data_IF_145026840483
#
_entry.id   IF_145026840483
#
_cell.length_a   1.000
_cell.length_b   1.000
_cell.length_c   1.000
_cell.angle_alpha   90.00
_cell.angle_beta   90.00
_cell.angle_gamma   90.00
#
_symmetry.space_group_name_H-M   'P 1'
#
loop_
_entity.id
_entity.type
_entity.pdbx_description
1 polymer ?
#
# COMPACT_ATOMS: atom_id res chain seq x y z
N UNK A 1 -9.14 -15.61 7.28
CA UNK A 1 -8.95 -14.86 8.25
C UNK A 1 -9.31 -15.31 10.00
N UNK A 2 -9.00 -14.95 10.64
CA UNK A 2 -8.85 -15.32 12.26
C UNK A 2 -9.48 -13.94 13.32
N UNK A 3 -9.97 -14.24 13.87
CA UNK A 3 -10.71 -13.15 14.97
C UNK A 3 -10.97 -13.30 16.15
N UNK A 4 -10.57 -12.76 17.20
CA UNK A 4 -11.73 -12.85 18.85
C UNK A 4 -12.17 -12.05 18.89
N UNK A 5 -13.20 -11.41 18.94
CA UNK A 5 -14.93 -10.97 19.27
C UNK A 5 -15.11 -10.57 20.83
N UNK A 6 -15.40 -9.39 21.40
CA UNK A 6 -15.50 -9.34 22.62
C UNK A 6 -16.57 -7.91 22.22
N UNK A 7 -17.87 -8.06 22.90
CA UNK A 7 -18.79 -6.66 22.79
C UNK A 7 -18.87 -6.99 24.20
N UNK A 8 -18.37 -6.03 25.16
CA UNK A 8 -18.75 -5.62 26.69
C UNK A 8 -20.12 -5.28 26.82
N UNK A 9 -21.11 -5.24 27.61
CA UNK A 9 -22.06 -4.47 28.53
C UNK A 9 -22.19 -3.09 28.50
N UNK A 10 -23.31 -2.32 28.06
CA UNK A 10 -23.62 -0.79 28.24
C UNK A 10 -23.92 -0.31 26.80
N UNK A 11 -24.83 0.91 26.79
CA UNK A 11 -25.86 1.52 26.26
C UNK A 11 -25.13 2.83 25.39
N UNK A 12 -23.73 2.43 24.99
CA UNK A 12 -23.12 3.07 23.51
C UNK A 12 -23.46 2.19 22.43
N UNK A 13 -23.42 2.64 21.31
CA UNK A 13 -23.28 1.50 20.13
C UNK A 13 -22.31 1.04 19.58
N UNK A 14 -23.09 -0.39 19.03
CA UNK A 14 -22.11 -1.62 18.64
C UNK A 14 -20.52 -1.39 18.32
N UNK A 15 -20.89 -0.30 17.82
CA UNK A 15 -19.43 0.21 16.83
C UNK A 15 -18.28 0.46 17.98
N UNK A 16 -19.37 0.87 18.83
CA UNK A 16 -18.18 1.80 20.29
C UNK A 16 -17.53 1.20 21.35
N UNK A 17 -18.08 -0.18 21.29
CA UNK A 17 -18.35 -1.46 22.24
C UNK A 17 -17.51 -2.15 21.75
N UNK A 18 -17.11 -2.36 19.89
CA UNK A 18 -16.76 -3.54 19.27
C UNK A 18 -15.46 -3.79 19.81
N UNK A 19 -14.60 -4.91 19.98
CA UNK A 19 -13.27 -5.05 20.50
C UNK A 19 -13.21 -6.05 19.78
N UNK A 20 -12.41 -6.14 18.73
CA UNK A 20 -11.79 -7.41 17.96
C UNK A 20 -10.63 -7.15 18.21
N UNK A 21 -9.74 -8.21 18.23
CA UNK A 21 -8.29 -8.66 18.14
C UNK A 21 -8.35 -9.93 16.99
N UNK A 22 -7.33 -9.31 16.06
CA UNK A 22 -6.75 -10.35 14.99
C UNK A 22 -6.45 -10.42 13.73
N UNK A 23 -6.68 -11.12 13.18
CA UNK A 23 -5.15 -11.24 12.08
C UNK A 23 -6.35 -12.19 10.43
N UNK A 24 -5.57 -11.03 9.49
CA UNK A 24 -6.77 -11.65 8.08
C UNK A 24 -5.47 -11.97 6.84
N UNK A 25 -5.35 -12.30 6.26
CA UNK A 25 -4.97 -12.58 5.01
C UNK A 25 -5.96 -12.93 3.71
N UNK A 26 -5.84 -12.01 2.82
CA UNK A 26 -6.70 -11.76 1.79
C UNK A 26 -5.76 -12.50 0.63
N UNK A 27 -5.93 -13.05 -0.11
CA UNK A 27 -4.90 -13.35 -1.38
C UNK A 27 -6.17 -13.19 -2.41
N UNK A 28 -5.41 -13.01 -3.57
CA UNK A 28 -6.18 -12.64 -4.78
C UNK A 28 -7.76 -11.45 -4.47
N UNK A 29 -7.34 -10.77 -4.06
CA UNK A 29 -8.53 -9.55 -3.78
C UNK A 29 -8.85 -8.81 -5.34
N UNK A 30 -10.04 -9.41 -5.56
CA UNK A 30 -10.78 -8.76 -6.80
C UNK A 30 -11.54 -7.97 -6.46
N UNK A 31 -10.79 -6.62 -7.14
CA UNK A 31 -11.63 -5.48 -7.23
C UNK A 31 -12.71 -4.91 -7.83
N UNK A 32 -14.26 -5.01 -7.24
CA UNK A 32 -14.94 -4.39 -8.03
C UNK A 32 -15.08 -3.29 -9.08
N UNK A 33 -14.16 -2.26 -8.92
CA UNK A 33 -14.04 -1.22 -9.47
C UNK A 33 -12.97 -1.54 -10.63
N UNK A 34 -12.93 -1.42 -11.87
CA UNK A 34 -12.05 -1.55 -12.95
C UNK A 34 -11.51 -0.67 -13.37
N UNK A 35 -11.00 0.80 -12.21
CA UNK A 35 -10.64 2.06 -12.37
C UNK A 35 -9.46 1.51 -11.25
N UNK A 36 -9.70 0.80 -9.67
CA UNK A 36 -8.63 0.22 -9.15
C UNK A 36 -8.00 -0.83 -9.81
N UNK A 37 -8.47 -1.70 -10.28
CA UNK A 37 -7.90 -2.33 -11.16
C UNK A 37 -6.74 -2.03 -12.07
N UNK A 38 -7.36 -1.38 -13.08
CA UNK A 38 -6.30 -0.39 -13.78
C UNK A 38 -4.82 0.20 -12.88
N UNK A 39 -4.98 1.08 -11.67
CA UNK A 39 -4.26 1.43 -11.17
C UNK A 39 -3.30 0.40 -10.79
N UNK A 40 -3.82 -0.86 -10.03
CA UNK A 40 -3.20 -1.70 -9.48
C UNK A 40 -2.14 -2.59 -10.64
N UNK A 41 -2.63 -2.71 -11.86
CA UNK A 41 -2.14 -2.83 -13.29
C UNK A 41 -0.98 -2.13 -13.65
N UNK A 42 -1.19 -1.14 -13.68
CA UNK A 42 -0.12 0.59 -13.72
C UNK A 42 1.20 0.35 -13.07
N UNK A 43 0.63 0.12 -11.43
CA UNK A 43 1.76 0.40 -9.94
C UNK A 43 2.53 -1.35 -10.13
N UNK A 44 2.28 -2.31 -10.76
CA UNK A 44 2.38 -3.66 -10.83
C UNK A 44 3.22 -3.62 -11.90
N UNK A 45 3.33 -2.93 -13.02
CA UNK A 45 3.80 -3.07 -14.27
C UNK A 45 5.12 -1.80 -14.06
N UNK A 46 5.06 -0.96 -13.46
CA UNK A 46 6.11 -0.01 -13.37
C UNK A 46 7.16 -0.60 -12.03
N UNK A 47 6.38 -1.10 -11.31
CA UNK A 47 7.46 -1.93 -10.05
C UNK A 47 8.23 -2.81 -10.43
N UNK A 48 7.52 -3.48 -11.82
CA UNK A 48 8.36 -4.71 -12.25
C UNK A 48 9.34 -4.03 -13.76
N UNK A 49 9.21 -3.37 -13.90
CA UNK A 49 10.22 -2.20 -14.83
C UNK A 49 9.22 -2.23 -16.45
N UNK A 50 8.24 -2.98 -16.64
CA UNK A 50 7.55 -3.16 -17.76
C UNK A 50 7.61 -1.90 -18.30
N UNK A 51 8.10 -1.61 -19.27
CA UNK A 51 7.97 -0.33 -20.86
C UNK A 51 6.00 -0.59 -20.95
N UNK A 52 5.96 0.53 -21.63
CA UNK A 52 4.76 0.84 -22.40
C UNK A 52 4.81 -0.32 -23.80
N UNK A 53 6.02 -0.54 -24.27
CA UNK A 53 6.45 -1.10 -25.56
C UNK A 53 5.78 -2.82 -25.28
N UNK A 54 6.23 -3.20 -24.19
CA UNK A 54 5.93 -4.70 -23.40
C UNK A 54 4.26 -4.98 -23.06
N UNK A 55 3.85 -3.85 -22.03
CA UNK A 55 2.26 -3.67 -22.06
C UNK A 55 1.68 -3.96 -23.39
N UNK A 56 1.77 -3.51 -24.51
CA UNK A 56 0.77 -3.82 -25.85
C UNK A 56 0.92 -5.60 -26.41
N UNK A 57 2.10 -6.24 -25.72
CA UNK A 57 2.18 -7.46 -26.00
C UNK A 57 1.67 -8.75 -24.63
N UNK A 58 1.36 -7.84 -23.55
CA UNK A 58 1.14 -8.83 -22.29
C UNK A 58 -0.58 -8.65 -22.28
N UNK A 59 -0.74 -8.10 -23.05
CA UNK A 59 -2.20 -7.43 -22.94
C UNK A 59 -3.53 -8.79 -23.61
N UNK A 60 -2.71 -9.22 -24.29
CA UNK A 60 -3.42 -10.30 -25.10
C UNK A 60 -3.97 -11.86 -23.54
N UNK A 61 -5.02 -11.46 -22.93
CA UNK A 61 -5.27 -12.15 -21.71
C UNK A 61 -4.93 -12.23 -20.50
N UNK A 62 -4.23 -10.94 -19.97
CA UNK A 62 -4.18 -10.95 -18.49
C UNK A 62 -5.55 -10.62 -17.63
N UNK A 63 -5.93 -11.90 -17.16
CA UNK A 63 -6.88 -11.82 -16.23
C UNK A 63 -6.47 -10.96 -14.60
N UNK A 64 -6.94 -9.73 -14.27
CA UNK A 64 -6.84 -8.79 -12.87
C UNK A 64 -5.50 -8.90 -11.84
N UNK A 65 -4.69 -7.99 -11.87
CA UNK A 65 -3.64 -8.33 -10.82
C UNK A 65 -3.88 -9.29 -9.69
N UNK A 66 -3.06 -9.99 -9.50
CA UNK A 66 -3.07 -10.89 -8.23
C UNK A 66 -2.45 -9.93 -7.03
N UNK A 67 -2.84 -9.64 -6.27
CA UNK A 67 -2.73 -8.33 -4.95
C UNK A 67 -3.12 -8.93 -3.74
N UNK A 68 -2.33 -9.11 -2.68
CA UNK A 68 -2.37 -9.66 -1.49
C UNK A 68 -2.53 -8.40 -0.45
N UNK A 69 -3.55 -8.71 0.37
CA UNK A 69 -3.46 -7.91 1.49
C UNK A 69 -3.61 -8.70 3.01
N UNK A 70 -2.85 -8.16 3.91
CA UNK A 70 -2.31 -8.79 5.20
C UNK A 70 -2.25 -8.14 6.19
N UNK A 71 -2.87 -8.39 7.68
CA UNK A 71 -2.86 -7.22 8.67
C UNK A 71 -3.08 -8.13 10.05
N UNK A 72 -2.69 -7.81 11.22
CA UNK A 72 -2.85 -7.82 12.44
C UNK A 72 -2.64 -6.40 12.72
N UNK A 73 -4.55 -6.61 13.74
CA UNK A 73 -5.23 -5.35 14.19
C UNK A 73 -5.74 -5.70 15.79
N UNK A 74 -5.86 -4.52 16.25
CA UNK A 74 -6.75 -4.62 17.12
C UNK A 74 -7.83 -3.20 16.91
N UNK A 75 -9.36 -4.00 16.99
CA UNK A 75 -10.18 -2.73 17.16
C UNK A 75 -10.80 -2.26 18.39
N UNK A 76 -10.38 -1.33 18.65
CA UNK A 76 -11.23 -0.56 20.34
C UNK A 76 -11.84 0.87 20.28
N UNK A 77 -13.04 1.23 20.46
CA UNK A 77 -13.83 2.17 20.86
C UNK A 77 -13.97 3.24 19.42
N UNK A 78 -14.23 2.28 17.88
CA UNK A 78 -14.13 2.58 16.51
C UNK A 78 -12.70 2.61 16.15
N UNK A 79 -11.52 2.71 16.70
CA UNK A 79 -10.10 2.83 16.08
C UNK A 79 -9.38 1.56 15.96
N UNK A 80 -9.39 1.21 14.96
CA UNK A 80 -8.01 0.09 14.32
C UNK A 80 -6.59 0.60 14.80
N UNK A 81 -5.92 -0.10 15.47
CA UNK A 81 -4.60 -0.03 15.68
C UNK A 81 -3.80 -1.09 14.73
N UNK A 82 -3.20 -0.62 13.96
CA UNK A 82 -2.60 -2.10 12.87
C UNK A 82 -0.80 -2.09 13.53
N UNK A 83 -0.93 -3.34 13.69
CA UNK A 83 1.03 -3.64 14.40
C UNK A 83 1.53 -4.05 13.04
N UNK A 84 0.79 -4.39 12.13
CA UNK A 84 1.32 -4.84 10.75
C UNK A 84 -0.13 -4.67 9.90
N UNK A 85 0.42 -4.30 8.73
CA UNK A 85 -0.59 -4.22 7.44
C UNK A 85 0.39 -4.53 6.27
N UNK A 86 -0.14 -5.02 5.86
CA UNK A 86 0.85 -5.71 3.90
C UNK A 86 -0.10 -5.33 2.85
N UNK A 87 0.49 -4.80 2.10
CA UNK A 87 0.14 -5.36 0.78
C UNK A 87 1.05 -5.50 -0.21
N UNK A 88 0.53 -6.20 -1.13
CA UNK A 88 1.21 -6.52 -1.91
C UNK A 88 0.85 -6.74 -3.97
N UNK A 89 1.81 -6.62 -4.63
CA UNK A 89 1.13 -6.50 -6.00
C UNK A 89 2.74 -7.28 -6.95
N UNK A 90 2.46 -7.90 -7.67
CA UNK A 90 3.65 -8.53 -8.30
C UNK A 90 4.94 -6.90 -8.67
N UNK A 91 6.12 -7.36 -8.28
CA UNK A 91 7.40 -6.50 -8.40
C UNK A 91 6.78 -4.99 -7.20
N UNK A 92 5.93 -4.76 -6.52
CA UNK A 92 5.75 -4.15 -5.44
C UNK A 92 5.23 -4.92 -4.04
N UNK A 93 5.62 -3.92 -2.82
CA UNK A 93 4.89 -4.39 -1.36
C UNK A 93 4.97 -3.25 -0.80
N UNK A 94 4.25 -2.87 0.07
CA UNK A 94 3.88 -2.39 1.29
C UNK A 94 4.09 -2.17 2.73
N UNK A 95 4.37 -2.28 3.62
CA UNK A 95 4.38 -2.82 4.99
C UNK A 95 3.74 -1.35 5.64
N UNK A 96 2.85 -1.17 6.53
CA UNK A 96 2.38 -0.47 7.38
C UNK A 96 2.35 -0.78 8.77
N UNK A 97 1.98 0.19 9.63
CA UNK A 97 1.71 0.10 11.00
C UNK A 97 1.31 1.47 11.10
N UNK A 98 0.08 1.59 12.17
CA UNK A 98 -0.09 2.73 12.96
C UNK A 98 -2.00 2.52 13.31
N UNK A 99 -3.02 3.73 12.86
CA UNK A 99 -4.34 3.63 12.99
C UNK A 99 -4.89 4.06 11.74
N UNK A 100 -6.38 3.60 11.89
CA UNK A 100 -7.44 4.10 11.29
C UNK A 100 -8.48 4.00 12.09
N UNK A 101 -9.38 5.11 12.12
CA UNK A 101 -10.67 5.52 12.94
C UNK A 101 -11.91 5.16 11.39
N UNK A 102 -12.16 4.20 12.27
CA UNK A 102 -14.27 3.80 11.75
C UNK A 102 -14.94 5.18 11.24
N UNK A 103 -15.33 5.79 12.65
CA UNK A 103 -15.83 6.86 11.98
C UNK A 103 -15.64 8.08 11.44
N UNK A 104 -14.72 8.58 11.49
CA UNK A 104 -14.10 9.58 11.01
C UNK A 104 -13.50 9.65 9.92
N UNK A 105 -12.35 8.66 9.42
CA UNK A 105 -11.79 7.87 8.53
C UNK A 105 -10.68 8.47 8.55
N UNK A 106 -10.47 8.99 9.88
CA UNK A 106 -8.75 9.54 10.05
C UNK A 106 -7.47 8.53 10.23
N UNK A 107 -6.83 8.78 9.23
CA UNK A 107 -5.54 7.27 9.26
C UNK A 107 -4.51 8.68 9.85
N UNK A 108 -3.47 7.22 10.01
CA UNK A 108 -1.96 7.78 10.36
C UNK A 108 -1.30 6.33 10.93
N UNK A 109 -0.46 6.26 9.55
CA UNK A 109 -0.04 5.07 8.84
C UNK A 109 1.50 5.42 8.91
N UNK A 110 2.22 4.88 9.12
CA UNK A 110 3.77 4.69 8.91
C UNK A 110 4.33 3.09 8.58
N UNK A 111 5.26 3.60 7.34
CA UNK A 111 5.67 1.89 7.10
C UNK A 111 6.97 2.32 5.96
N UNK A 112 6.81 1.47 5.11
CA UNK A 112 8.10 1.14 3.99
C UNK A 112 7.10 0.73 2.76
N UNK A 113 7.39 1.96 1.80
CA UNK A 113 7.10 1.18 0.17
C UNK A 113 8.30 0.78 -0.61
N UNK A 114 8.20 -0.24 -1.13
CA UNK A 114 9.27 -1.33 -1.75
C UNK A 114 9.05 -1.40 -3.55
N UNK A 115 9.77 -1.74 -4.27
CA UNK A 115 9.62 -2.41 -5.45
C UNK A 115 10.60 -2.86 -5.81
N UNK A 116 10.96 -3.96 -7.52
CA UNK A 116 11.72 -4.32 -7.37
C UNK A 116 12.63 -3.33 -9.00
N UNK A 117 11.74 -2.98 -9.31
CA UNK A 117 12.60 -1.94 -10.34
C UNK A 117 13.22 -0.53 -9.62
N UNK A 118 14.38 0.25 -10.36
CA UNK A 118 15.09 1.59 -9.48
C UNK A 118 13.72 2.38 -10.21
N UNK A 119 13.92 3.75 -9.65
CA UNK A 119 12.91 4.81 -9.87
C UNK A 119 13.68 4.86 -11.06
N UNK A 120 14.83 5.02 -11.76
CA UNK A 120 14.95 5.60 -13.18
C UNK A 120 14.37 4.14 -13.93
N UNK A 121 14.40 3.25 -13.41
CA UNK A 121 13.83 2.02 -13.99
C UNK A 121 12.35 1.83 -14.33
N UNK A 122 11.53 3.15 -13.78
CA UNK A 122 10.15 3.34 -13.71
C UNK A 122 9.85 4.40 -15.30
N UNK A 123 10.71 4.72 -15.58
CA UNK A 123 10.69 6.22 -16.36
C UNK A 123 11.34 5.72 -17.56
N UNK A 124 11.19 6.21 -18.40
CA UNK A 124 11.66 6.30 -19.67
C UNK A 124 12.36 7.28 -20.54
N UNK A 125 13.14 7.52 -21.73
CA UNK A 125 14.25 8.39 -22.39
C UNK A 125 14.78 9.19 -21.13
N UNK A 126 15.14 10.49 -21.50
CA UNK A 126 16.09 11.34 -20.46
C UNK A 126 15.26 10.98 -19.24
N UNK A 127 14.60 10.94 -18.37
CA UNK A 127 14.50 11.22 -17.51
C UNK A 127 14.83 9.65 -16.73
N UNK A 128 14.86 8.84 -17.74
CA UNK A 128 15.80 7.11 -16.99
C UNK A 128 17.46 7.78 -17.30
N UNK A 129 17.64 8.33 -17.90
CA UNK A 129 19.75 8.60 -17.87
C UNK A 129 19.56 9.43 -16.30
N UNK A 130 18.67 10.50 -16.75
CA UNK A 130 19.14 12.09 -15.64
C UNK A 130 18.70 11.05 -14.13
N UNK A 131 17.95 9.92 -13.62
CA UNK A 131 17.80 9.32 -12.53
C UNK A 131 18.53 8.00 -12.12
N UNK A 132 19.30 7.26 -13.03
CA UNK A 132 20.04 6.09 -12.69
C UNK A 132 21.41 6.75 -11.87
N UNK A 133 21.61 7.87 -11.78
CA UNK A 133 22.94 8.17 -10.68
C UNK A 133 22.72 7.80 -9.49
N UNK A 134 20.95 8.26 -9.13
CA UNK A 134 19.87 8.56 -7.47
C UNK A 134 19.97 7.04 -7.65
N UNK A 135 19.93 5.83 -8.75
CA UNK A 135 19.31 4.77 -7.90
C UNK A 135 19.65 4.00 -6.81
N UNK A 136 21.18 4.17 -6.67
CA UNK A 136 22.15 4.06 -5.55
C UNK A 136 21.67 4.05 -4.18
N UNK A 137 20.96 5.40 -4.08
CA UNK A 137 20.90 5.65 -2.82
C UNK A 137 19.22 5.14 -1.95
N UNK A 138 18.28 4.23 -3.42
CA UNK A 138 17.36 4.13 -2.77
C UNK A 138 17.03 2.70 -2.82
N UNK A 139 18.32 1.55 -3.47
CA UNK A 139 18.91 0.38 -3.57
C UNK A 139 18.95 -0.51 -2.29
N UNK A 140 18.48 -1.50 -1.92
CA UNK A 140 18.36 -2.07 -0.69
C UNK A 140 18.07 -3.11 -0.31
N UNK A 141 18.19 -4.34 0.55
CA UNK A 141 18.55 -5.38 0.19
C UNK A 141 17.45 -6.57 -0.88
N UNK A 142 18.28 -5.99 -2.22
CA UNK A 142 17.86 -6.47 -2.99
C UNK A 142 16.25 -5.74 -3.94
N UNK A 143 16.00 -4.81 -3.22
CA UNK A 143 14.85 -4.07 -3.96
C UNK A 143 15.80 -3.12 -4.29
N UNK A 144 15.07 -2.35 -5.44
CA UNK A 144 15.79 -1.65 -6.83
C UNK A 144 15.21 -0.21 -6.02
N UNK A 145 14.15 -0.39 -5.82
CA UNK A 145 13.70 1.01 -4.74
C UNK A 145 12.74 0.83 -3.38
N UNK A 146 13.65 1.43 -2.33
CA UNK A 146 12.67 1.63 -0.92
C UNK A 146 12.79 3.03 -0.50
N UNK A 147 11.85 3.34 0.17
CA UNK A 147 11.12 4.66 1.04
C UNK A 147 10.34 4.32 1.73
N UNK A 148 10.33 4.76 3.08
CA UNK A 148 9.26 5.37 4.21
C UNK A 148 8.41 6.29 3.49
N UNK A 149 7.20 5.75 4.04
CA UNK A 149 5.77 5.80 3.68
C UNK A 149 5.18 6.69 4.94
N UNK A 150 4.42 7.45 4.86
CA UNK A 150 3.28 7.83 5.65
C UNK A 150 1.69 8.49 5.20
N UNK A 151 0.90 8.05 5.64
CA UNK A 151 -0.82 8.28 5.16
C UNK A 151 -1.03 9.12 6.58
N UNK A 152 -1.70 10.08 6.17
CA UNK A 152 -2.32 10.78 7.14
C UNK A 152 -3.24 11.52 6.78
N UNK A 153 -3.93 12.31 7.58
CA UNK A 153 -5.59 12.53 6.71
C UNK A 153 -6.69 11.46 7.39
N UNK A 154 -7.52 11.99 6.41
CA UNK A 154 -8.78 11.24 5.78
C UNK A 154 -9.11 10.27 4.85
N UNK A 155 -10.47 9.45 5.12
CA UNK A 155 -10.87 9.01 3.95
C UNK A 155 -10.49 9.86 2.64
N UNK A 156 -11.23 10.70 2.70
CA UNK A 156 -11.89 11.71 1.89
C UNK A 156 -10.34 12.47 1.05
N UNK A 157 -9.46 12.84 2.03
CA UNK A 157 -8.56 13.58 1.60
C UNK A 157 -7.22 13.38 2.61
N UNK A 158 -6.91 11.80 1.93
CA UNK A 158 -5.89 11.10 2.36
C UNK A 158 -4.39 11.95 1.73
N UNK A 159 -3.69 11.95 2.72
CA UNK A 159 -2.06 13.22 2.60
C UNK A 159 -1.16 11.54 2.68
N UNK A 160 -0.19 11.50 1.53
CA UNK A 160 0.61 10.41 1.15
C UNK A 160 1.72 11.02 1.34
N UNK A 161 2.94 10.67 2.00
CA UNK A 161 4.16 11.51 2.09
C UNK A 161 5.31 10.05 1.58
N UNK A 162 6.13 10.36 0.90
CA UNK A 162 7.55 9.36 0.99
C UNK A 162 8.56 10.36 1.76
N UNK A 163 8.89 9.63 2.29
CA UNK A 163 11.11 10.78 2.91
C UNK A 163 12.31 9.97 1.69
N UNK A 164 12.22 11.42 1.68
CA UNK A 164 13.63 11.28 0.58
C UNK A 164 14.85 11.73 1.01
N UNK A 165 15.77 11.45 0.85
CA UNK A 165 17.22 12.54 1.60
C UNK A 165 16.80 13.48 3.35
N UNK A 166 15.47 12.64 3.72
CA UNK A 166 15.43 12.73 5.37
C UNK A 166 14.30 14.45 5.06
N UNK A 167 13.89 14.53 3.87
CA UNK A 167 13.00 15.35 3.46
C UNK A 167 11.47 14.74 3.22
N UNK A 168 10.42 15.33 3.74
CA UNK A 168 9.38 14.67 3.27
C UNK A 168 8.50 14.88 2.12
N UNK A 169 8.27 14.26 1.21
CA UNK A 169 7.44 15.04 -0.43
C UNK A 169 6.48 13.90 -0.50
N UNK A 170 5.27 15.21 -0.58
CA UNK A 170 3.98 14.47 -1.26
C UNK A 170 3.86 14.16 -2.55
N UNK A 171 3.11 12.56 -2.46
CA UNK A 171 2.94 11.94 -3.67
C UNK A 171 1.29 12.03 -4.03
N UNK A 172 1.37 12.70 -5.44
CA UNK A 172 0.13 12.29 -5.78
C UNK A 172 0.07 11.71 -6.48
#
# INVERSE_FOLDING_TARGET
>A
FQSKIVVPPGKEDVIDKLMLDGRFRLMSARFSSAKVEERLTALSDRARGISRKEQKEERQGQRGVASELSGTFKLERGTVVFSRLGFSVPGAHIRLAGTYNLPSGETNMKGIFRMHSTLAGTQSGIKHVLLMPLDPLFEKDGAGFEVPIFITGTREHPDIKAEVFHRRVTIH
#
